data_IF_593771714328
#
_entry.id   IF_593771714328
#
_cell.length_a   1.000
_cell.length_b   1.000
_cell.length_c   1.000
_cell.angle_alpha   90.00
_cell.angle_beta   90.00
_cell.angle_gamma   90.00
#
_symmetry.space_group_name_H-M   'P 1'
#
loop_
_entity.id
_entity.type
_entity.pdbx_description
1 polymer ?
#
# COMPACT_ATOMS: atom_id res chain seq x y z
N UNK A 1 -17.85 -16.51 8.31
CA UNK A 1 -16.62 -17.37 7.68
C UNK A 1 -15.75 -17.32 9.07
N UNK A 2 -15.70 -18.70 9.60
CA UNK A 2 -14.49 -18.59 10.56
C UNK A 2 -12.70 -18.98 9.89
N UNK A 3 -12.28 -17.58 10.09
CA UNK A 3 -11.10 -17.43 9.82
C UNK A 3 -9.75 -18.80 8.88
N UNK A 4 -9.85 -19.89 9.56
CA UNK A 4 -9.29 -21.17 9.33
C UNK A 4 -10.01 -21.88 7.66
N UNK A 5 -11.30 -21.40 7.61
CA UNK A 5 -12.30 -22.02 6.49
C UNK A 5 -12.00 -20.75 5.47
N UNK A 6 -11.85 -19.50 6.05
CA UNK A 6 -11.30 -18.15 4.61
C UNK A 6 -10.04 -18.92 4.29
N UNK A 7 -8.67 -19.04 5.03
CA UNK A 7 -7.72 -19.90 4.54
C UNK A 7 -7.64 -20.98 3.36
N UNK A 8 -8.52 -21.83 3.78
CA UNK A 8 -8.96 -23.25 3.16
C UNK A 8 -9.56 -22.60 1.88
N UNK A 9 -10.40 -21.66 1.80
CA UNK A 9 -10.89 -21.19 0.78
C UNK A 9 -9.91 -20.31 -0.01
N UNK A 10 -9.39 -19.55 0.22
CA UNK A 10 -7.87 -18.99 -0.29
C UNK A 10 -7.05 -20.06 -0.82
N UNK A 11 -6.59 -21.19 -0.27
CA UNK A 11 -5.90 -22.08 -0.91
C UNK A 11 -6.18 -22.51 -2.10
N UNK A 12 -7.63 -22.81 -1.72
CA UNK A 12 -7.98 -23.90 -3.23
C UNK A 12 -7.78 -22.87 -4.10
N UNK A 13 -8.31 -21.72 -3.81
CA UNK A 13 -8.70 -20.62 -5.25
C UNK A 13 -6.79 -20.61 -5.91
N UNK A 14 -6.32 -20.52 -4.66
CA UNK A 14 -4.79 -20.83 -5.17
C UNK A 14 -4.17 -21.32 -6.31
N UNK A 15 -4.43 -22.84 -5.52
CA UNK A 15 -4.35 -23.90 -5.93
C UNK A 15 -5.13 -24.93 -7.60
N UNK A 16 -6.19 -23.97 -7.55
CA UNK A 16 -6.89 -23.80 -9.03
C UNK A 16 -6.40 -23.28 -9.78
N UNK A 17 -6.04 -22.06 -9.85
CA UNK A 17 -5.17 -20.81 -10.87
C UNK A 17 -3.52 -21.27 -11.08
N UNK A 18 -3.05 -21.43 -10.16
CA UNK A 18 -1.41 -21.43 -10.07
C UNK A 18 -0.88 -23.21 -10.12
N UNK A 19 -1.77 -23.83 -9.71
CA UNK A 19 -1.39 -25.17 -9.40
C UNK A 19 -0.92 -25.86 -10.77
N UNK A 20 -1.07 -25.60 -11.58
CA UNK A 20 -0.51 -25.91 -12.67
C UNK A 20 0.63 -25.47 -13.10
N UNK A 21 1.52 -24.20 -12.90
CA UNK A 21 2.88 -23.84 -12.48
C UNK A 21 3.88 -24.56 -12.03
N UNK A 22 3.42 -24.86 -10.96
CA UNK A 22 4.17 -25.34 -9.47
C UNK A 22 3.52 -25.67 -8.57
N UNK A 23 3.78 -26.84 -7.77
CA UNK A 23 2.93 -26.51 -6.38
C UNK A 23 2.80 -25.47 -5.88
N UNK A 24 1.72 -24.97 -5.25
CA UNK A 24 1.28 -24.06 -4.51
C UNK A 24 1.45 -24.26 -2.70
N UNK A 25 2.58 -23.18 -2.42
CA UNK A 25 2.72 -23.82 -1.02
C UNK A 25 1.50 -23.40 0.13
N UNK A 26 1.54 -24.15 1.30
CA UNK A 26 0.62 -24.12 2.14
C UNK A 26 0.47 -22.28 2.25
N UNK A 27 -1.42 -21.76 2.41
CA UNK A 27 -1.46 -20.06 2.53
C UNK A 27 -0.79 -19.86 3.99
N UNK A 28 0.05 -18.76 3.96
CA UNK A 28 0.76 -18.18 5.45
C UNK A 28 -0.28 -17.11 5.68
N UNK A 29 -1.68 -17.63 7.03
CA UNK A 29 -2.50 -16.91 7.60
C UNK A 29 -1.36 -15.77 8.66
N UNK A 30 -2.41 -15.02 9.43
CA UNK A 30 -2.39 -14.02 10.34
C UNK A 30 -2.53 -14.48 11.64
N UNK A 31 -1.94 -14.53 12.47
CA UNK A 31 -1.32 -15.37 13.86
C UNK A 31 -3.30 -14.69 14.27
N UNK A 32 -2.99 -13.40 14.33
CA UNK A 32 -4.18 -12.62 15.14
C UNK A 32 -4.81 -11.34 14.16
N UNK A 33 -5.78 -12.12 13.02
CA UNK A 33 -5.92 -11.69 12.00
C UNK A 33 -7.02 -10.46 12.17
N UNK A 34 -7.16 -9.54 13.67
CA UNK A 34 -7.68 -8.54 14.07
C UNK A 34 -6.94 -7.42 13.90
N UNK A 35 -7.70 -6.06 13.70
CA UNK A 35 -7.29 -4.78 14.03
C UNK A 35 -5.73 -4.38 13.32
N UNK A 36 -5.74 -4.83 12.37
CA UNK A 36 -4.26 -5.23 11.09
C UNK A 36 -4.54 -3.76 10.36
N UNK A 37 -5.15 -3.11 10.26
CA UNK A 37 -5.11 -1.87 8.95
C UNK A 37 -4.91 -1.14 9.56
N UNK A 38 -3.48 -0.56 8.72
CA UNK A 38 -2.68 0.84 9.16
C UNK A 38 -3.59 2.01 8.64
N UNK A 39 -4.14 2.27 7.77
CA UNK A 39 -4.85 3.13 6.98
C UNK A 39 -6.43 2.45 7.16
N UNK A 40 -6.86 3.76 7.89
CA UNK A 40 -8.16 3.62 7.96
C UNK A 40 -9.10 5.06 7.51
N UNK A 41 -10.09 4.86 6.64
CA UNK A 41 -10.74 5.95 6.23
C UNK A 41 -12.14 6.17 6.49
N UNK A 42 -12.68 7.16 7.39
CA UNK A 42 -13.94 7.06 7.51
C UNK A 42 -14.49 8.63 6.90
N UNK A 43 -16.14 8.15 6.32
CA UNK A 43 -17.29 9.31 5.54
C UNK A 43 -17.60 9.86 7.02
N UNK A 44 -18.65 10.87 7.09
CA UNK A 44 -19.65 11.29 8.01
C UNK A 44 -20.81 12.23 7.63
N UNK A 45 -21.83 11.47 8.51
CA UNK A 45 -23.48 12.25 7.86
C UNK A 45 -24.04 12.00 8.96
N UNK A 46 -25.66 12.58 9.08
CA UNK A 46 -26.32 12.82 10.15
C UNK A 46 -27.64 11.82 10.39
N UNK A 47 -27.48 10.81 11.24
CA UNK A 47 -28.65 10.20 11.34
C UNK A 47 -29.69 10.93 11.25
N UNK A 48 -31.38 9.98 11.33
CA UNK A 48 -32.37 10.71 11.57
C UNK A 48 -33.10 11.46 12.42
N UNK A 49 -31.83 11.37 13.50
CA UNK A 49 -32.20 12.02 14.72
C UNK A 49 -31.66 13.58 14.55
N UNK A 50 -30.99 13.65 13.67
CA UNK A 50 -29.52 14.79 13.47
C UNK A 50 -28.47 14.72 13.88
N UNK A 51 -27.77 13.17 14.60
CA UNK A 51 -26.84 13.16 15.62
C UNK A 51 -25.54 12.78 14.49
N UNK A 52 -24.59 13.45 14.62
CA UNK A 52 -23.27 13.23 13.52
C UNK A 52 -22.92 11.61 13.86
N UNK A 53 -23.09 10.59 12.43
CA UNK A 53 -22.20 9.43 12.50
C UNK A 53 -21.43 9.56 11.22
N UNK A 54 -20.19 8.63 12.05
CA UNK A 54 -19.36 8.14 11.15
C UNK A 54 -18.96 6.80 10.53
N UNK A 55 -18.62 6.37 9.28
CA UNK A 55 -18.79 5.16 9.27
C UNK A 55 -17.99 5.40 7.70
N UNK A 56 -18.58 4.27 6.26
CA UNK A 56 -18.16 4.48 5.07
C UNK A 56 -19.48 4.01 4.20
N UNK A 57 -19.42 4.77 2.94
CA UNK A 57 -20.43 4.39 1.69
C UNK A 57 -20.86 3.35 1.85
N UNK A 58 -22.52 3.01 1.81
CA UNK A 58 -23.14 1.65 0.93
C UNK A 58 -22.90 1.58 -0.84
N UNK A 59 -22.47 0.65 -1.10
CA UNK A 59 -21.58 0.25 -2.61
C UNK A 59 -22.90 0.78 -3.43
N UNK A 60 -22.30 1.69 -4.35
CA UNK A 60 -22.83 2.37 -5.26
C UNK A 60 -23.61 3.38 -5.19
N UNK A 61 -23.20 4.15 -3.95
CA UNK A 61 -24.28 5.17 -3.02
C UNK A 61 -23.37 6.23 -2.31
N UNK A 62 -23.39 7.60 -1.95
CA UNK A 62 -23.34 8.23 -0.85
C UNK A 62 -24.03 8.12 0.35
N UNK A 63 -25.06 7.35 0.30
CA UNK A 63 -25.43 7.04 2.11
C UNK A 63 -24.54 6.17 2.42
N UNK A 64 -24.45 6.93 4.03
CA UNK A 64 -23.19 6.11 4.99
C UNK A 64 -23.93 5.52 5.66
N UNK A 65 -23.21 4.20 5.68
CA UNK A 65 -23.50 3.09 7.04
C UNK A 65 -22.55 3.33 8.48
N UNK A 66 -23.39 3.87 9.24
CA UNK A 66 -22.78 3.66 10.36
C UNK A 66 -21.65 2.66 10.92
N UNK A 67 -20.57 3.16 11.15
CA UNK A 67 -19.81 1.79 11.94
C UNK A 67 -19.17 2.11 13.29
N UNK A 68 -19.76 1.65 14.33
CA UNK A 68 -18.86 1.74 15.61
C UNK A 68 -18.00 1.02 15.97
N UNK A 69 -17.93 -0.08 15.39
CA UNK A 69 -16.81 -0.94 15.57
C UNK A 69 -16.08 -1.61 14.16
N UNK A 70 -15.07 -1.29 13.87
CA UNK A 70 -14.57 -2.39 12.44
C UNK A 70 -13.47 -3.52 12.95
N UNK A 71 -13.81 -5.08 13.04
CA UNK A 71 -12.69 -5.69 12.91
C UNK A 71 -11.54 -5.75 12.42
N UNK A 72 -11.25 -5.07 11.55
CA UNK A 72 -10.11 -5.41 10.80
C UNK A 72 -9.42 -3.93 10.55
N UNK A 73 -9.82 -2.60 11.35
CA UNK A 73 -9.06 -1.53 11.17
C UNK A 73 -8.58 -1.66 12.62
N UNK A 74 -7.35 -0.87 12.85
CA UNK A 74 -6.61 0.08 13.94
C UNK A 74 -7.85 0.47 15.09
N UNK A 75 -7.58 -0.25 15.99
CA UNK A 75 -8.30 0.40 17.38
C UNK A 75 -8.35 1.83 17.53
N UNK A 76 -6.58 2.27 17.65
CA UNK A 76 -7.05 3.46 17.57
C UNK A 76 -7.62 4.65 17.00
N UNK A 77 -6.81 3.64 15.36
CA UNK A 77 -7.51 4.92 14.53
C UNK A 77 -9.56 4.98 14.43
N UNK A 78 -10.27 3.94 15.04
CA UNK A 78 -11.54 4.14 15.01
C UNK A 78 -11.43 5.08 16.60
N UNK A 79 -10.98 5.15 17.85
CA UNK A 79 -10.84 5.82 18.52
C UNK A 79 -10.58 7.57 18.36
N UNK A 80 -9.73 8.07 17.57
CA UNK A 80 -9.62 9.11 17.10
C UNK A 80 -10.81 9.63 16.02
N UNK A 81 -11.29 8.79 15.52
CA UNK A 81 -12.51 9.39 14.44
C UNK A 81 -13.82 9.32 15.34
N UNK A 82 -13.87 8.70 16.03
CA UNK A 82 -15.12 8.63 17.31
C UNK A 82 -14.52 10.57 17.65
N UNK A 83 -13.59 10.73 18.28
CA UNK A 83 -13.28 11.65 19.20
C UNK A 83 -13.77 12.97 18.00
N UNK A 84 -12.86 12.91 16.59
CA UNK A 84 -13.17 13.96 15.56
C UNK A 84 -14.57 13.83 15.12
N UNK A 85 -15.73 13.15 15.44
CA UNK A 85 -17.12 12.88 14.97
C UNK A 85 -18.20 13.65 16.12
N UNK A 86 -17.33 13.63 17.71
CA UNK A 86 -17.79 14.00 18.62
C UNK A 86 -17.22 15.97 18.88
N UNK A 87 -16.33 16.06 18.04
CA UNK A 87 -15.69 17.34 18.28
C UNK A 87 -16.47 18.30 17.42
N UNK A 88 -17.26 17.30 15.99
CA UNK A 88 -17.78 18.74 14.68
C UNK A 88 -18.62 19.43 15.38
N UNK A 89 -19.38 18.92 16.22
CA UNK A 89 -20.63 20.29 16.47
C UNK A 89 -20.56 21.49 17.22
N UNK A 90 -18.94 21.04 18.41
CA UNK A 90 -18.68 21.76 19.56
C UNK A 90 -17.52 23.11 18.36
N UNK A 91 -17.14 22.64 17.30
CA UNK A 91 -16.46 23.40 16.51
C UNK A 91 -17.61 24.34 15.20
N UNK A 92 -18.74 23.77 14.95
CA UNK A 92 -19.56 24.18 14.04
C UNK A 92 -19.30 23.51 12.57
N UNK A 93 -18.49 22.37 12.62
CA UNK A 93 -17.66 21.87 11.33
C UNK A 93 -18.59 21.11 10.71
N UNK A 94 -19.84 21.01 9.53
CA UNK A 94 -20.50 20.34 8.66
C UNK A 94 -19.88 19.26 7.90
N UNK A 95 -20.91 18.27 8.03
CA UNK A 95 -20.22 17.04 7.21
C UNK A 95 -20.74 17.54 6.06
N UNK A 96 -19.92 16.68 5.25
CA UNK A 96 -19.92 17.40 3.15
C UNK A 96 -20.98 16.21 2.79
N UNK A 97 -21.45 17.04 2.19
CA UNK A 97 -23.40 15.99 1.31
C UNK A 97 -22.21 15.86 -0.27
N UNK A 98 -22.15 14.76 -1.03
CA UNK A 98 -21.38 14.51 -2.17
C UNK A 98 -22.47 15.14 -3.08
N UNK A 99 -23.89 14.66 -2.80
CA UNK A 99 -24.84 15.31 -3.67
C UNK A 99 -25.07 16.46 -4.17
N UNK A 100 -25.12 17.29 -2.84
CA UNK A 100 -25.68 18.91 -3.24
C UNK A 100 -24.24 19.74 -2.81
N UNK A 101 -23.10 19.10 -2.50
CA UNK A 101 -22.06 19.87 -2.38
C UNK A 101 -21.58 21.08 -1.45
N UNK A 102 -22.80 20.34 -0.66
CA UNK A 102 -22.96 21.55 0.76
C UNK A 102 -22.30 20.56 2.25
N UNK A 103 -21.31 21.61 2.68
CA UNK A 103 -20.24 21.12 4.09
C UNK A 103 -19.56 21.63 3.94
N UNK A 104 -18.19 20.65 4.95
CA UNK A 104 -16.82 20.89 5.08
C UNK A 104 -16.19 19.91 4.90
N UNK A 105 -16.32 18.77 5.66
CA UNK A 105 -15.88 17.94 6.33
C UNK A 105 -16.08 16.77 5.40
N UNK A 106 -15.60 16.16 4.59
CA UNK A 106 -15.63 15.38 3.66
C UNK A 106 -15.28 13.92 3.94
N UNK A 107 -14.22 13.44 4.13
CA UNK A 107 -13.65 12.50 4.78
C UNK A 107 -12.56 12.89 5.76
N UNK A 108 -12.38 11.25 6.71
CA UNK A 108 -10.95 11.82 7.39
C UNK A 108 -10.37 10.25 7.22
N UNK A 109 -8.78 10.41 7.08
CA UNK A 109 -8.11 9.22 6.88
C UNK A 109 -6.92 9.59 8.23
N UNK A 110 -6.72 7.91 8.40
CA UNK A 110 -5.67 7.91 9.30
C UNK A 110 -4.92 7.08 8.76
N UNK A 111 -3.18 7.29 9.06
CA UNK A 111 -2.34 6.31 8.91
C UNK A 111 -1.40 6.14 10.58
N UNK A 112 -1.43 4.90 10.77
CA UNK A 112 -0.48 4.18 11.68
C UNK A 112 0.78 4.11 11.34
N UNK A 113 1.75 4.57 12.05
CA UNK A 113 3.00 3.15 11.90
C UNK A 113 3.28 2.80 13.17
N UNK A 114 2.72 1.00 12.72
CA UNK A 114 2.80 -0.09 13.66
C UNK A 114 3.42 -0.06 14.44
N UNK A 115 5.26 -0.28 14.22
CA UNK A 115 6.50 -0.06 14.84
C UNK A 115 6.70 1.33 15.53
N UNK A 116 6.54 2.45 15.18
CA UNK A 116 6.93 3.73 15.51
C UNK A 116 5.88 3.80 16.76
N UNK A 117 4.61 4.20 16.78
CA UNK A 117 3.40 4.41 17.08
C UNK A 117 2.89 5.53 16.31
N UNK A 118 3.76 6.31 15.31
CA UNK A 118 3.62 7.35 15.31
C UNK A 118 1.98 7.45 14.00
N UNK A 119 1.15 8.69 14.24
CA UNK A 119 -0.59 8.51 13.88
C UNK A 119 -0.59 9.88 12.86
N UNK A 120 -0.54 9.74 11.87
CA UNK A 120 -1.15 10.94 10.91
C UNK A 120 -3.21 10.65 10.60
N UNK A 121 -3.08 12.13 10.98
CA UNK A 121 -4.54 12.50 10.85
C UNK A 121 -5.04 13.39 9.45
N UNK A 122 -5.11 12.81 8.38
CA UNK A 122 -5.88 13.77 7.11
C UNK A 122 -7.09 14.17 7.45
N UNK A 123 -7.63 15.44 7.35
CA UNK A 123 -8.78 16.06 7.20
C UNK A 123 -9.02 16.75 6.33
N UNK A 124 -10.07 15.23 5.29
CA UNK A 124 -10.30 16.07 3.60
C UNK A 124 -11.34 17.01 3.36
N UNK A 125 -11.07 17.96 3.12
CA UNK A 125 -12.22 19.38 3.09
C UNK A 125 -12.77 19.89 1.67
N UNK A 126 -13.81 20.32 1.96
CA UNK A 126 -14.40 20.89 -0.10
C UNK A 126 -14.24 22.14 0.51
N UNK A 127 -13.15 23.03 1.07
CA UNK A 127 -12.99 24.25 0.84
C UNK A 127 -12.02 24.16 1.85
N UNK A 128 -10.72 25.28 1.39
CA UNK A 128 -9.41 25.18 2.53
C UNK A 128 -9.42 25.76 3.82
N UNK A 129 -10.40 26.36 4.22
CA UNK A 129 -10.56 27.04 5.25
C UNK A 129 -11.37 25.97 6.43
N UNK A 130 -10.54 25.55 7.29
CA UNK A 130 -10.93 24.88 8.72
C UNK A 130 -11.19 26.04 9.63
N UNK A 131 -12.46 26.06 9.94
CA UNK A 131 -12.74 26.89 11.34
C UNK A 131 -12.08 26.50 12.62
N UNK A 132 -11.50 27.44 13.08
CA UNK A 132 -11.10 27.64 14.46
C UNK A 132 -9.61 26.19 14.38
N UNK A 133 -9.70 26.16 13.60
CA UNK A 133 -8.04 25.30 13.06
C UNK A 133 -6.93 25.03 14.30
N UNK A 134 -6.89 25.72 14.88
CA UNK A 134 -5.75 25.69 15.97
C UNK A 134 -6.28 25.00 17.21
N UNK A 135 -7.73 25.48 17.65
CA UNK A 135 -8.58 24.90 18.57
C UNK A 135 -8.75 23.19 18.60
N UNK A 136 -9.40 23.54 17.13
CA UNK A 136 -9.48 21.78 16.64
C UNK A 136 -8.41 21.20 17.18
N UNK A 137 -7.42 21.15 16.64
CA UNK A 137 -6.24 20.43 16.91
C UNK A 137 -5.63 20.53 17.81
N UNK A 138 -5.88 21.56 18.83
CA UNK A 138 -5.49 21.37 20.35
C UNK A 138 -6.56 20.37 21.02
N UNK A 139 -8.00 20.58 20.93
CA UNK A 139 -9.09 19.37 21.40
C UNK A 139 -8.60 18.33 20.99
N UNK A 140 -8.39 17.58 19.55
CA UNK A 140 -8.26 16.10 19.68
C UNK A 140 -6.65 16.04 20.17
N UNK A 141 -5.72 16.61 20.16
CA UNK A 141 -4.53 16.56 20.87
C UNK A 141 -4.52 16.55 22.15
N UNK A 142 -5.68 17.05 22.80
CA UNK A 142 -5.55 16.56 24.33
C UNK A 142 -6.36 15.11 24.64
N UNK A 143 -7.24 14.93 24.09
CA UNK A 143 -7.94 13.52 23.99
C UNK A 143 -6.67 12.32 23.31
N UNK A 144 -6.09 12.51 22.52
CA UNK A 144 -5.32 12.03 21.53
C UNK A 144 -3.80 12.39 21.42
N UNK A 145 -2.51 12.48 22.32
CA UNK A 145 -1.57 13.45 22.24
C UNK A 145 -0.31 12.56 21.68
N UNK A 146 -0.94 11.33 21.09
CA UNK A 146 0.17 10.64 20.42
C UNK A 146 0.09 10.88 18.86
N UNK A 147 -1.04 12.00 18.52
CA UNK A 147 -1.22 12.18 17.31
C UNK A 147 0.44 12.61 16.57
N UNK A 148 1.11 12.27 15.90
CA UNK A 148 2.29 13.23 15.11
C UNK A 148 2.31 14.50 14.35
N UNK A 149 0.85 14.64 13.35
CA UNK A 149 1.03 15.27 12.59
C UNK A 149 -0.57 14.95 12.09
N UNK A 150 -1.10 16.55 11.81
CA UNK A 150 -2.50 16.75 11.24
C UNK A 150 -2.03 16.96 10.05
N UNK A 151 -2.55 16.73 8.74
CA UNK A 151 -2.70 17.50 7.66
C UNK A 151 -3.96 18.39 7.20
N UNK A 152 -4.32 19.37 6.53
CA UNK A 152 -6.15 19.64 5.34
C UNK A 152 -5.08 18.54 4.29
N UNK A 153 -6.65 18.30 3.17
CA UNK A 153 -6.00 18.26 2.11
C UNK A 153 -7.34 18.88 1.68
N UNK A 154 -7.31 19.10 0.77
CA UNK A 154 -8.59 19.90 -0.01
C UNK A 154 -8.92 19.16 -1.40
N UNK A 155 -10.34 18.53 -1.25
CA UNK A 155 -10.73 18.41 -2.63
C UNK A 155 -12.01 18.76 -3.04
N UNK A 156 -12.19 19.90 -3.73
CA UNK A 156 -13.56 19.96 -3.67
C UNK A 156 -13.98 19.62 -5.31
N UNK A 157 -13.52 18.71 -5.74
CA UNK A 157 -13.71 18.07 -7.24
C UNK A 157 -15.04 16.75 -6.89
N UNK A 158 -15.90 16.97 -7.62
CA UNK A 158 -16.51 15.70 -7.95
C UNK A 158 -16.32 14.18 -8.22
N UNK A 159 -15.93 13.48 -7.23
CA UNK A 159 -14.37 12.66 -7.85
C UNK A 159 -14.66 11.72 -6.81
N UNK A 160 -14.25 10.27 -7.41
CA UNK A 160 -14.30 8.91 -6.48
C UNK A 160 -13.28 9.24 -5.77
N UNK A 161 -11.95 9.97 -5.86
CA UNK A 161 -11.26 10.19 -5.45
C UNK A 161 -10.81 10.74 -4.06
N UNK A 162 -10.47 9.88 -2.91
CA UNK A 162 -10.62 10.50 -1.19
C UNK A 162 -9.62 11.84 -1.73
N UNK A 163 -8.45 11.73 -1.70
CA UNK A 163 -7.65 13.02 -1.64
C UNK A 163 -7.66 13.80 -2.64
N UNK A 164 -7.80 15.18 -2.85
CA UNK A 164 -7.70 15.98 -3.48
C UNK A 164 -6.16 16.36 -3.72
N UNK A 165 -6.15 17.90 -4.58
CA UNK A 165 -4.00 17.86 -4.78
C UNK A 165 -3.56 18.81 -4.27
N UNK A 166 -4.41 19.25 -3.05
CA UNK A 166 -3.51 20.82 -2.23
C UNK A 166 -3.64 19.99 -0.98
N UNK A 167 -2.71 19.97 -0.48
CA UNK A 167 -2.61 19.52 1.12
C UNK A 167 -1.59 20.11 1.39
N UNK A 168 -1.97 20.67 3.27
CA UNK A 168 -1.14 21.50 4.14
C UNK A 168 -1.08 20.77 5.76
N UNK A 169 0.20 20.36 6.19
CA UNK A 169 0.57 20.58 7.53
C UNK A 169 0.16 21.46 8.36
N UNK A 170 -0.95 21.32 9.78
CA UNK A 170 -1.54 21.98 10.36
C UNK A 170 -1.39 22.08 11.86
N UNK A 171 -0.57 20.54 11.61
CA UNK A 171 0.32 20.24 12.86
C UNK A 171 1.35 19.65 12.37
N UNK A 172 2.57 19.41 13.18
CA UNK A 172 3.61 18.25 13.07
C UNK A 172 4.27 18.58 11.38
N UNK A 173 5.18 17.05 10.71
CA UNK A 173 5.72 17.33 10.25
C UNK A 173 4.66 17.11 8.20
N UNK A 174 3.53 16.58 8.76
CA UNK A 174 3.17 16.61 7.25
C UNK A 174 3.31 15.13 7.05
N UNK A 175 4.22 14.19 7.82
CA UNK A 175 4.14 12.72 7.17
C UNK A 175 4.53 12.14 8.58
N UNK A 176 4.00 10.45 8.70
CA UNK A 176 4.62 9.70 9.94
C UNK A 176 5.89 8.65 8.83
N UNK A 177 6.53 8.41 9.93
CA UNK A 177 7.37 7.07 9.82
C UNK A 177 6.92 6.11 10.18
N UNK A 178 7.39 4.79 9.79
CA UNK A 178 7.27 3.57 10.24
C UNK A 178 7.77 2.51 9.72
N UNK A 179 8.47 1.42 10.37
CA UNK A 179 9.44 0.41 10.45
C UNK A 179 8.96 -0.95 9.97
N UNK A 180 9.66 -1.29 8.37
CA UNK A 180 8.98 -2.69 7.64
C UNK A 180 10.34 -3.38 7.05
N UNK A 181 10.41 -4.32 7.81
CA UNK A 181 11.77 -5.39 7.31
C UNK A 181 13.49 -4.51 7.81
N UNK A 182 13.64 -4.16 8.80
CA UNK A 182 14.44 -3.21 9.31
C UNK A 182 14.56 -2.11 8.13
N UNK A 183 13.99 -1.65 7.71
CA UNK A 183 13.73 -0.31 7.04
C UNK A 183 12.92 0.88 7.77
N UNK A 184 13.34 2.32 7.43
CA UNK A 184 12.55 3.01 7.86
C UNK A 184 12.03 3.94 6.83
N UNK A 185 10.65 3.63 6.73
CA UNK A 185 10.06 4.88 5.55
C UNK A 185 8.73 5.71 5.92
N UNK A 186 8.94 7.15 4.97
CA UNK A 186 8.64 8.14 5.50
C UNK A 186 6.89 7.65 4.84
N UNK A 187 5.80 7.94 5.27
CA UNK A 187 4.69 7.87 5.10
C UNK A 187 3.56 8.83 4.81
N UNK A 188 3.90 10.03 3.32
CA UNK A 188 2.94 10.95 3.09
C UNK A 188 1.42 10.84 3.42
N UNK A 189 0.35 11.66 2.89
CA UNK A 189 -0.73 11.22 2.92
C UNK A 189 -1.02 10.63 1.67
N UNK A 190 -0.56 10.94 0.52
CA UNK A 190 -1.27 10.13 -0.42
C UNK A 190 0.55 9.03 -1.35
N UNK A 191 1.24 8.53 0.09
CA UNK A 191 2.04 7.54 -0.54
C UNK A 191 1.27 6.14 -0.45
N UNK A 192 1.18 5.37 -1.54
CA UNK A 192 1.18 3.76 -1.31
C UNK A 192 2.04 3.07 -0.13
N UNK A 193 1.79 2.47 1.16
CA UNK A 193 2.63 1.97 2.07
C UNK A 193 1.34 0.64 2.36
N UNK A 194 1.87 -0.90 2.75
CA UNK A 194 0.88 -1.75 2.88
C UNK A 194 0.23 -1.47 4.30
N UNK A 195 -1.12 -2.37 4.18
CA UNK A 195 -2.28 -1.75 5.20
C UNK A 195 -2.05 -2.21 6.66
N UNK A 196 -1.52 -3.51 5.84
CA UNK A 196 -1.08 -5.18 6.73
C UNK A 196 0.52 -5.30 7.01
N UNK A 197 1.26 -4.15 8.53
CA UNK A 197 2.52 -4.38 8.47
C UNK A 197 3.09 -5.73 8.41
N UNK A 198 2.57 -6.42 9.89
CA UNK A 198 2.48 -7.57 10.14
C UNK A 198 2.75 -8.69 9.06
N UNK A 199 1.50 -8.64 7.94
CA UNK A 199 2.01 -9.90 6.67
C UNK A 199 2.51 -9.43 5.72
N UNK A 200 2.87 -8.01 5.50
CA UNK A 200 3.73 -7.38 4.52
C UNK A 200 5.29 -7.67 4.83
N UNK A 201 5.67 -7.71 6.23
CA UNK A 201 6.62 -8.41 6.63
C UNK A 201 7.33 -9.62 6.29
N UNK A 202 6.35 -10.76 6.35
CA UNK A 202 6.07 -12.32 5.43
C UNK A 202 5.96 -12.18 4.05
N UNK A 203 5.37 -11.25 3.45
CA UNK A 203 5.24 -11.58 2.21
C UNK A 203 7.21 -11.01 1.74
N UNK A 204 7.27 -9.49 2.59
CA UNK A 204 8.28 -9.22 1.41
C UNK A 204 10.03 -9.76 2.02
N UNK A 205 10.13 -10.91 3.69
CA UNK A 205 10.73 -11.73 3.83
C UNK A 205 10.87 -12.79 2.91
N UNK A 206 9.43 -13.41 2.16
CA UNK A 206 9.13 -14.22 1.43
C UNK A 206 9.97 -14.25 0.11
N UNK A 207 9.76 -13.18 -0.40
CA UNK A 207 10.17 -12.37 -1.26
C UNK A 207 11.77 -12.00 -1.37
N UNK A 208 12.67 -11.79 -0.30
CA UNK A 208 14.00 -11.59 -0.29
C UNK A 208 14.72 -13.23 -0.20
N UNK A 209 13.82 -13.84 0.60
CA UNK A 209 14.39 -15.97 0.76
C UNK A 209 14.18 -16.31 -0.97
N UNK A 210 13.26 -15.58 -2.12
CA UNK A 210 13.78 -16.24 -3.19
C UNK A 210 14.18 -15.33 -4.29
N UNK A 211 14.63 -14.37 -3.96
CA UNK A 211 15.72 -13.44 -4.86
C UNK A 211 17.37 -14.18 -4.04
N UNK A 212 17.08 -14.60 -3.14
CA UNK A 212 18.76 -15.88 -2.91
C UNK A 212 19.79 -14.73 -3.46
N UNK A 213 19.90 -13.06 -2.42
CA UNK A 213 20.72 -12.41 -2.75
C UNK A 213 21.97 -12.67 -1.81
N UNK A 214 23.24 -12.51 -2.41
CA UNK A 214 24.36 -13.10 -1.92
C UNK A 214 25.53 -11.75 -1.86
N UNK A 215 24.89 -9.79 -2.15
CA UNK A 215 25.43 -9.23 -2.25
C UNK A 215 26.07 -8.52 -3.46
N UNK A 216 26.76 -9.99 -4.77
CA UNK A 216 27.22 -9.92 -6.10
C UNK A 216 25.59 -9.13 -7.04
N UNK A 217 24.57 -9.43 -6.67
CA UNK A 217 23.52 -9.02 -7.44
C UNK A 217 22.90 -7.56 -8.30
N UNK A 218 23.28 -7.26 -9.10
CA UNK A 218 22.21 -6.22 -9.60
C UNK A 218 20.85 -6.59 -9.57
N UNK A 219 20.10 -6.01 -9.03
CA UNK A 219 18.52 -5.98 -8.85
C UNK A 219 18.22 -5.10 -9.44
N UNK A 220 16.61 -5.25 -10.65
CA UNK A 220 15.47 -4.13 -10.46
C UNK A 220 14.49 -3.92 -10.04
N UNK A 221 14.28 -3.33 -9.27
CA UNK A 221 12.89 -2.89 -8.16
C UNK A 221 11.81 -2.33 -9.36
N UNK A 222 11.20 -2.61 -9.82
CA UNK A 222 10.16 -2.22 -11.27
C UNK A 222 8.74 -2.41 -10.78
N UNK A 223 8.32 -1.30 -10.97
CA UNK A 223 7.05 -0.56 -9.80
C UNK A 223 7.29 -0.34 -8.19
N UNK A 224 8.97 0.53 -8.01
CA UNK A 224 9.04 0.68 -7.00
C UNK A 224 8.38 1.15 -5.72
N UNK A 225 7.34 1.82 -6.12
CA UNK A 225 6.71 2.79 -5.01
C UNK A 225 7.39 3.65 -4.79
N UNK A 226 7.43 3.99 -3.14
CA UNK A 226 8.47 4.35 -2.15
C UNK A 226 9.62 4.02 -1.82
N UNK A 227 9.58 2.79 -2.68
CA UNK A 227 10.76 1.88 -2.75
C UNK A 227 10.94 0.86 -1.23
N UNK A 228 10.31 0.73 -1.33
CA UNK A 228 10.20 -0.59 -0.10
C UNK A 228 10.38 -1.48 -0.45
N UNK A 229 10.52 -2.70 -1.93
CA UNK A 229 11.39 -3.49 -2.13
C UNK A 229 12.50 -4.00 -2.00
N UNK A 230 12.50 -2.69 -3.02
CA UNK A 230 13.86 -2.50 -3.49
C UNK A 230 14.87 -1.73 -2.39
N UNK A 231 14.71 -1.00 -0.97
CA UNK A 231 15.81 -1.02 -0.69
C UNK A 231 16.07 -1.77 0.67
N UNK A 232 15.02 -2.83 0.87
CA UNK A 232 14.73 -4.13 1.64
C UNK A 232 15.80 -4.89 0.79
N UNK A 233 15.79 -5.05 -0.21
CA UNK A 233 17.07 -5.54 -1.07
C UNK A 233 18.15 -4.89 -1.26
N UNK A 234 18.29 -3.88 -1.33
CA UNK A 234 19.71 -3.04 -1.44
C UNK A 234 20.67 -3.58 -0.26
N UNK A 235 20.10 -4.37 1.15
CA UNK A 235 20.84 -4.28 2.22
C UNK A 235 21.59 -6.02 1.95
N UNK A 236 21.39 -6.45 0.52
CA UNK A 236 22.17 -7.90 0.42
C UNK A 236 21.99 -8.26 -0.67
N UNK A 237 22.45 -7.01 -1.40
CA UNK A 237 22.47 -6.47 -2.98
C UNK A 237 23.69 -5.95 -3.05
N UNK A 238 24.36 -6.15 -4.74
CA UNK A 238 25.37 -4.91 -5.01
C UNK A 238 25.14 -3.90 -5.59
N UNK A 239 23.85 -4.08 -6.23
CA UNK A 239 23.12 -2.56 -6.86
C UNK A 239 21.76 -2.76 -7.06
N UNK A 240 21.06 -1.70 -6.65
CA UNK A 240 19.46 -1.55 -6.84
C UNK A 240 18.79 -0.62 -7.73
N UNK A 241 18.13 -0.82 -8.70
CA UNK A 241 17.88 -0.05 -9.51
C UNK A 241 16.29 -0.07 -9.54
N UNK A 242 15.62 0.99 -8.71
CA UNK A 242 14.43 1.11 -8.47
C UNK A 242 13.85 2.28 -9.60
N UNK A 243 12.59 1.89 -10.45
CA UNK A 243 11.86 2.45 -11.57
C UNK A 243 10.39 2.70 -11.11
N UNK A 244 9.85 3.85 -11.43
CA UNK A 244 8.39 4.73 -11.01
C UNK A 244 8.06 5.29 -12.11
N UNK A 245 6.88 5.17 -12.10
CA UNK A 245 6.27 6.17 -12.97
C UNK A 245 5.59 7.75 -12.04
N UNK A 246 5.35 7.45 -11.30
CA UNK A 246 5.09 8.37 -10.12
C UNK A 246 6.37 9.10 -9.58
N UNK A 247 6.70 10.44 -10.20
CA UNK A 247 7.08 11.19 -9.68
C UNK A 247 7.44 11.83 -8.41
N UNK A 248 6.16 11.93 -6.92
CA UNK A 248 6.05 11.70 -6.22
C UNK A 248 6.70 10.66 -5.12
N UNK A 249 6.48 9.46 -5.60
CA UNK A 249 6.82 8.33 -4.94
C UNK A 249 8.33 8.33 -5.52
N UNK A 250 8.77 8.16 -6.15
CA UNK A 250 10.25 8.93 -6.26
C UNK A 250 10.96 9.54 -5.75
N UNK A 251 10.43 10.14 -5.15
CA UNK A 251 11.00 11.52 -4.40
C UNK A 251 11.04 11.18 -2.91
N UNK A 252 9.72 10.26 -2.61
CA UNK A 252 9.84 9.65 -1.34
C UNK A 252 11.00 8.71 -0.84
N UNK A 253 11.02 7.54 -1.97
CA UNK A 253 11.68 6.38 -2.63
C UNK A 253 13.08 6.76 -2.13
N UNK A 254 13.36 7.76 -2.82
CA UNK A 254 15.31 8.92 -2.66
C UNK A 254 15.37 9.31 -1.26
N UNK A 255 14.24 9.79 -0.45
CA UNK A 255 14.22 10.21 0.67
C UNK A 255 14.23 9.16 1.66
N UNK A 256 13.61 7.65 1.49
CA UNK A 256 13.98 6.87 2.08
C UNK A 256 15.10 5.89 2.23
N UNK A 257 15.56 5.90 0.82
CA UNK A 257 17.21 5.10 0.65
C UNK A 257 18.32 6.13 1.88
N UNK A 258 18.15 7.61 1.46
CA UNK A 258 18.84 8.65 2.74
C UNK A 258 18.89 8.40 4.07
N UNK A 259 17.63 7.96 4.35
CA UNK A 259 16.85 7.97 5.71
C UNK A 259 17.92 6.87 6.23
N UNK A 260 17.72 5.88 5.01
CA UNK A 260 17.80 4.73 5.64
C UNK A 260 19.51 3.87 5.35
N UNK A 261 20.54 5.21 4.94
CA UNK A 261 21.73 5.16 4.77
C UNK A 261 22.20 4.01 3.82
N UNK A 262 21.26 4.06 2.85
CA UNK A 262 21.79 2.98 1.45
C UNK A 262 21.93 3.83 0.45
N UNK A 263 23.42 3.33 0.08
CA UNK A 263 24.41 4.40 -0.85
C UNK A 263 24.05 3.61 -2.38
N UNK A 264 23.84 2.19 -2.24
CA UNK A 264 23.79 1.61 -3.40
C UNK A 264 22.19 1.43 -4.26
N UNK A 265 21.30 1.72 -3.85
CA UNK A 265 20.07 2.27 -4.89
C UNK A 265 19.94 3.44 -5.46
N UNK A 266 19.64 3.36 -6.26
CA UNK A 266 19.43 4.80 -7.56
C UNK A 266 18.42 4.37 -7.77
N UNK A 267 17.35 5.43 -7.82
CA UNK A 267 15.42 5.27 -8.31
C UNK A 267 15.31 6.78 -9.13
N UNK A 268 15.16 5.50 -10.59
CA UNK A 268 14.58 6.51 -11.41
C UNK A 268 12.96 6.94 -11.79
N UNK A 269 12.69 7.92 -12.49
CA UNK A 269 11.17 8.17 -12.79
C UNK A 269 11.14 8.05 -14.30
N UNK A 270 10.37 7.12 -14.42
CA UNK A 270 9.97 6.25 -15.94
C UNK A 270 8.95 5.28 -15.93
N UNK A 271 8.93 4.88 -17.12
CA UNK A 271 8.41 3.76 -17.59
C UNK A 271 9.53 2.16 -17.14
N UNK A 272 9.36 1.47 -16.31
CA UNK A 272 9.87 0.50 -15.94
C UNK A 272 10.58 -1.01 -17.32
N UNK A 273 9.26 -0.47 -17.72
CA UNK A 273 9.72 -1.46 -19.42
C UNK A 273 10.25 -0.96 -20.10
N UNK A 274 10.28 0.40 -20.62
CA UNK A 274 11.49 1.10 -21.52
C UNK A 274 12.81 1.20 -21.08
N UNK A 275 12.56 1.20 -19.68
CA UNK A 275 13.77 1.51 -19.12
C UNK A 275 14.77 -0.20 -18.95
N UNK A 276 14.05 -0.74 -18.89
CA UNK A 276 14.24 -2.55 -18.93
C UNK A 276 15.20 -2.74 -20.66
N UNK A 277 14.27 -2.15 -21.71
CA UNK A 277 14.74 -2.33 -23.08
C UNK A 277 15.90 -1.74 -23.48
N UNK A 278 15.84 -0.41 -22.72
CA UNK A 278 17.44 0.62 -22.88
C UNK A 278 18.33 -0.09 -22.20
N UNK A 279 18.65 -1.03 -21.03
CA UNK A 279 19.39 -1.58 -20.62
C UNK A 279 19.81 -2.44 -21.54
N UNK A 280 18.75 -3.21 -21.83
CA UNK A 280 19.23 -4.34 -22.72
C UNK A 280 19.84 -4.22 -24.35
N UNK A 281 19.29 -3.02 -24.41
CA UNK A 281 19.74 -2.47 -25.59
C UNK A 281 21.65 -1.80 -25.68
N UNK A 282 21.67 -1.73 -24.59
CA UNK A 282 22.67 -1.02 -23.72
C UNK A 282 24.32 -2.61 -23.55
N UNK A 283 23.44 -3.63 -23.62
CA UNK A 283 23.99 -4.75 -23.12
C UNK A 283 24.54 -5.11 -21.49
N UNK A 284 23.69 -3.99 -20.60
CA UNK A 284 23.42 -3.40 -19.42
C UNK A 284 22.47 -5.14 -18.46
N UNK A 285 22.91 -5.77 -17.95
CA UNK A 285 22.31 -6.77 -16.96
C UNK A 285 21.93 -6.61 -15.84
N UNK A 286 20.69 -7.54 -15.67
CA UNK A 286 20.04 -7.67 -13.97
C UNK A 286 20.32 -9.04 -13.74
N UNK A 287 20.30 -9.23 -12.19
CA UNK A 287 20.59 -10.75 -11.82
C UNK A 287 18.89 -11.09 -11.29
N UNK A 288 18.07 -9.96 -10.89
CA UNK A 288 17.33 -9.89 -10.53
C UNK A 288 15.79 -9.00 -10.96
N UNK A 289 14.67 -9.49 -11.00
CA UNK A 289 13.64 -8.40 -11.33
C UNK A 289 13.26 -8.64 -10.29
N UNK A 290 12.34 -7.24 -8.93
CA UNK A 290 11.04 -7.77 -8.51
C UNK A 290 10.20 -7.38 -9.57
N UNK A 291 9.28 -7.42 -9.02
CA UNK A 291 7.63 -7.05 -10.04
C UNK A 291 6.95 -6.69 -9.00
N UNK A 292 5.84 -5.82 -8.77
CA UNK A 292 4.90 -5.57 -7.54
C UNK A 292 3.80 -4.88 -8.66
N UNK A 293 3.16 -4.97 -9.89
CA UNK A 293 2.27 -4.35 -10.18
C UNK A 293 1.25 -4.48 -9.71
N UNK A 294 0.03 -3.09 -10.23
CA UNK A 294 -1.25 -3.09 -10.14
C UNK A 294 -2.25 -4.75 -10.51
N UNK A 295 -3.18 -4.34 -9.53
CA UNK A 295 -4.18 -5.28 -9.63
C UNK A 295 -4.65 -6.00 -10.94
N UNK A 296 -4.79 -4.95 -12.36
CA UNK A 296 -4.61 -5.64 -13.68
C UNK A 296 -3.70 -6.53 -14.00
N UNK A 297 -2.62 -6.92 -13.26
CA UNK A 297 -1.49 -7.60 -13.45
C UNK A 297 -0.51 -6.40 -14.58
N UNK A 298 0.73 -7.31 -15.20
CA UNK A 298 1.21 -6.95 -16.20
C UNK A 298 1.13 -6.67 -17.58
N UNK A 299 1.32 -5.20 -18.42
CA UNK A 299 0.91 -5.76 -19.89
C UNK A 299 2.36 -6.41 -20.75
N UNK A 300 1.58 -7.36 -21.77
CA UNK A 300 2.56 -8.00 -22.23
C UNK A 300 3.82 -7.19 -22.89
N UNK A 301 3.83 -5.60 -22.89
CA UNK A 301 5.06 -5.09 -23.47
C UNK A 301 6.13 -4.99 -22.50
N UNK A 302 5.37 -4.95 -20.93
CA UNK A 302 6.61 -5.00 -20.16
C UNK A 302 7.12 -6.52 -19.61
N UNK A 303 6.01 -7.56 -19.49
CA UNK A 303 6.63 -8.83 -19.57
C UNK A 303 7.41 -9.25 -20.54
N UNK A 304 7.37 -8.90 -22.05
CA UNK A 304 8.77 -8.85 -22.58
C UNK A 304 9.76 -8.33 -22.90
N UNK A 305 9.49 -6.97 -22.13
CA UNK A 305 10.98 -6.21 -21.94
C UNK A 305 11.75 -7.39 -20.56
N UNK A 306 11.50 -7.81 -19.72
CA UNK A 306 11.73 -8.84 -18.69
C UNK A 306 12.89 -9.74 -19.34
N UNK A 307 11.64 -10.57 -20.47
CA UNK A 307 12.59 -11.40 -21.11
C UNK A 307 13.54 -11.35 -22.33
N UNK A 308 13.22 -9.85 -22.63
CA UNK A 308 14.65 -9.04 -23.21
C UNK A 308 15.54 -8.70 -22.19
N UNK A 309 15.36 -8.34 -21.54
CA UNK A 309 16.36 -8.28 -20.13
C UNK A 309 17.10 -9.37 -20.09
N UNK A 310 16.04 -10.33 -19.67
CA UNK A 310 16.99 -11.74 -19.73
C UNK A 310 17.24 -12.31 -18.22
N UNK A 311 16.85 -11.76 -16.96
CA UNK A 311 17.32 -11.71 -15.48
C UNK A 311 17.21 -13.34 -15.37
N UNK A 312 18.38 -13.70 -14.21
CA UNK A 312 18.37 -15.09 -13.77
C UNK A 312 17.18 -15.31 -12.99
N UNK A 313 16.75 -14.62 -12.47
CA UNK A 313 14.94 -14.67 -11.60
C UNK A 313 14.64 -13.94 -11.69
N UNK A 314 13.36 -14.04 -11.35
CA UNK A 314 11.74 -12.99 -11.55
C UNK A 314 11.31 -13.34 -10.32
N UNK A 315 11.52 -12.36 -9.54
CA UNK A 315 10.51 -12.29 -7.74
C UNK A 315 9.23 -11.44 -8.93
N UNK A 316 8.07 -12.02 -8.26
CA UNK A 316 6.69 -11.45 -8.90
C UNK A 316 5.61 -11.97 -7.38
N UNK A 317 5.64 -10.57 -6.57
CA UNK A 317 4.21 -10.39 -5.97
C UNK A 317 3.27 -9.59 -6.41
N UNK A 318 1.93 -10.69 -6.09
CA UNK A 318 1.14 -10.10 -6.79
C UNK A 318 0.01 -10.54 -6.04
N UNK A 319 -1.16 -9.42 -6.29
CA UNK A 319 -2.74 -9.04 -5.41
C UNK A 319 -3.64 -9.38 -6.10
N UNK A 320 -3.77 -10.07 -6.89
CA UNK A 320 -4.65 -11.07 -7.78
C UNK A 320 -4.17 -12.06 -8.44
N UNK A 321 -4.37 -13.11 -8.05
CA UNK A 321 -4.21 -14.89 -8.58
C UNK A 321 -4.51 -14.57 -10.30
N UNK A 322 -5.53 -14.05 -10.64
CA UNK A 322 -6.10 -14.47 -11.94
C UNK A 322 -5.02 -13.69 -12.91
N UNK A 323 -4.90 -12.84 -12.98
CA UNK A 323 -4.07 -11.87 -13.69
C UNK A 323 -2.34 -12.28 -13.14
N UNK A 324 -2.10 -12.83 -12.45
CA UNK A 324 -0.96 -13.40 -11.59
C UNK A 324 -0.97 -14.64 -12.56
N UNK A 325 -1.83 -15.29 -13.08
CA UNK A 325 -1.91 -16.56 -13.73
C UNK A 325 -1.77 -16.45 -15.09
N UNK A 326 -2.43 -15.50 -15.88
CA UNK A 326 -2.05 -15.22 -17.30
C UNK A 326 -0.69 -14.62 -17.44
N UNK A 327 0.02 -13.92 -16.86
CA UNK A 327 1.36 -13.53 -16.99
C UNK A 327 2.29 -14.41 -16.58
N UNK A 328 2.14 -15.68 -15.59
CA UNK A 328 3.09 -17.45 -15.40
C UNK A 328 3.33 -17.47 -16.95
N UNK A 329 1.52 -17.69 -17.52
CA UNK A 329 1.64 -18.36 -18.48
C UNK A 329 2.28 -17.65 -19.46
N UNK A 330 2.39 -16.37 -19.85
CA UNK A 330 3.49 -15.76 -20.84
C UNK A 330 4.90 -15.63 -20.68
N UNK A 331 5.47 -15.58 -19.19
CA UNK A 331 7.25 -16.05 -18.83
C UNK A 331 7.44 -17.14 -19.19
N UNK A 332 6.36 -18.26 -18.54
CA UNK A 332 6.66 -19.62 -18.80
C UNK A 332 7.04 -19.93 -20.26
N UNK A 333 6.24 -19.67 -20.90
CA UNK A 333 6.18 -19.60 -22.01
C UNK A 333 7.10 -19.29 -23.24
N UNK A 334 8.32 -18.22 -22.67
CA UNK A 334 8.86 -17.55 -23.01
C UNK A 334 10.10 -17.62 -22.42
N UNK A 335 10.76 -18.64 -22.21
CA UNK A 335 12.01 -19.42 -21.17
C UNK A 335 11.98 -18.81 -19.99
N UNK A 336 11.60 -19.07 -18.93
CA UNK A 336 11.05 -18.59 -17.70
C UNK A 336 10.32 -20.27 -17.15
N UNK A 337 10.58 -20.59 -16.08
CA UNK A 337 10.07 -21.25 -15.29
C UNK A 337 9.57 -21.22 -13.48
N UNK A 338 8.58 -21.63 -13.27
CA UNK A 338 7.93 -21.24 -12.28
C UNK A 338 8.34 -22.21 -11.29
N UNK A 339 9.24 -21.62 -10.00
CA UNK A 339 10.08 -22.87 -9.28
C UNK A 339 8.92 -22.95 -7.90
N UNK A 340 8.64 -21.49 -7.39
CA UNK A 340 7.96 -21.40 -6.06
C UNK A 340 6.54 -20.74 -6.07
N UNK A 341 5.86 -21.07 -5.23
CA UNK A 341 4.58 -20.04 -5.39
C UNK A 341 4.30 -20.20 -3.24
N UNK A 342 4.46 -19.37 -3.35
CA UNK A 342 3.72 -18.80 -1.83
C UNK A 342 2.40 -17.71 -1.40
N UNK A 343 1.39 -18.26 -1.14
CA UNK A 343 0.65 -17.35 -1.06
C UNK A 343 0.59 -16.80 0.49
N UNK A 344 -0.14 -15.61 0.85
CA UNK A 344 0.33 -15.02 2.21
C UNK A 344 -1.18 -14.02 2.31
N UNK A 345 -1.87 -14.67 3.41
CA UNK A 345 -3.10 -13.73 3.56
C UNK A 345 -2.76 -12.35 4.05
N UNK A 346 -2.60 -11.42 3.41
CA UNK A 346 -2.31 -10.04 4.04
C UNK A 346 -3.56 -9.51 3.99
N UNK A 347 -4.64 -10.02 4.01
CA UNK A 347 -6.23 -9.16 3.95
C UNK A 347 -7.29 -10.11 4.64
N UNK A 348 -7.25 -10.17 5.97
CA UNK A 348 -7.96 -11.27 6.65
C UNK A 348 -9.42 -10.73 6.57
N UNK A 349 -10.18 -11.48 6.58
CA UNK A 349 -12.22 -11.37 6.51
C UNK A 349 -12.20 -10.49 5.13
N UNK A 350 -11.02 -10.33 3.82
CA UNK A 350 -11.45 -9.78 2.40
C UNK A 350 -10.67 -11.13 1.77
N UNK A 351 -11.59 -11.11 -0.18
CA UNK A 351 -11.43 -12.07 -0.43
C UNK A 351 -10.14 -11.94 -1.53
N UNK A 352 -9.15 -10.78 -0.85
CA UNK A 352 -7.98 -10.76 -1.55
C UNK A 352 -6.73 -11.46 -1.24
N UNK A 353 -5.95 -11.36 -2.11
CA UNK A 353 -4.61 -12.88 -1.32
C UNK A 353 -3.58 -12.16 -2.05
N UNK A 354 -2.47 -12.28 -1.36
CA UNK A 354 -0.84 -11.81 -1.81
C UNK A 354 -0.23 -13.15 -2.31
N UNK A 355 0.32 -13.12 -3.04
CA UNK A 355 1.24 -14.32 -3.86
C UNK A 355 2.62 -13.45 -4.14
N UNK A 356 3.27 -14.32 -3.53
CA UNK A 356 5.28 -14.60 -4.40
C UNK A 356 5.30 -15.87 -5.02
N UNK A 357 5.76 -15.33 -6.05
CA UNK A 357 6.27 -16.29 -6.93
C UNK A 357 7.89 -16.37 -7.60
N UNK A 358 8.35 -17.08 -7.57
CA UNK A 358 9.94 -17.72 -8.07
C UNK A 358 9.30 -17.97 -9.84
N UNK A 359 10.44 -17.39 -10.32
CA UNK A 359 10.59 -17.51 -11.63
C UNK A 359 11.93 -17.76 -12.16
N UNK A 360 12.91 -18.85 -12.46
CA UNK A 360 14.03 -18.55 -13.05
C UNK A 360 14.58 -19.06 -14.36
N UNK A 361 15.00 -18.22 -15.06
CA UNK A 361 14.96 -18.57 -16.35
C UNK A 361 15.76 -19.96 -16.65
N UNK A 362 15.14 -20.68 -18.01
CA UNK A 362 15.02 -22.52 -18.46
C UNK A 362 17.13 -21.61 -18.86
N UNK A 363 17.02 -22.37 -18.73
CA UNK A 363 18.91 -23.02 -19.78
C UNK A 363 18.84 -23.13 -21.17
#
# INVERSE_FOLDING_TARGET
MPYKEQLKRKQKQEEQLLGGFCKVSPIIGMEHPYFYRNKVHAVFDHDRKGNVISGIYAEGTHRVIAVEECLIEDKKSQEIIRTIRELLPSFKIKTYNEDTGYGLLRHVLIRRGFETGEIMVVLVLGSPILPSKNNFVKALRKVHPEITTVVLNVNNKQTSMVLGEKEKPIYGPGFIKDRLCGCTFRISPKSFYQVNPVQTEILYNTAMDYAELTGKETVIDAYCGTGTIGLIAARNAKRVIGVELNKDAVKDARINAKENGIKNAEIYAGDAGRFMVDMASKNQKADVVFMDPPRVGSDEKFLSSVIKLGPKRVIYVSCNPETLARDLKYLTGNGYQTVKIQPVDNFPFCDHIETVVKLVKKR
#
